data_IF_530222508765
#
_entry.id   IF_530222508765
#
_cell.length_a   1.000
_cell.length_b   1.000
_cell.length_c   1.000
_cell.angle_alpha   90.00
_cell.angle_beta   90.00
_cell.angle_gamma   90.00
#
_symmetry.space_group_name_H-M   'P 1'
#
loop_
_entity.id
_entity.type
_entity.pdbx_description
1 polymer ?
#
# COMPACT_ATOMS: atom_id res chain seq x y z
N UNK A 1 -37.91 -1.96 -26.24
CA UNK A 1 -36.99 -1.14 -26.55
C UNK A 1 -36.74 0.07 -25.24
N UNK A 2 -38.16 0.56 -25.03
CA UNK A 2 -38.54 1.27 -24.10
C UNK A 2 -37.69 0.99 -22.01
N UNK A 3 -38.31 -0.58 -21.88
CA UNK A 3 -37.98 -1.12 -20.64
C UNK A 3 -36.32 -1.39 -20.60
N UNK A 4 -35.32 -1.45 -21.46
CA UNK A 4 -34.16 -2.14 -21.72
C UNK A 4 -33.39 -0.26 -21.07
N UNK A 5 -34.08 0.66 -22.30
CA UNK A 5 -33.38 2.07 -21.52
C UNK A 5 -33.12 2.38 -20.63
N UNK A 6 -34.72 2.17 -20.14
CA UNK A 6 -34.67 2.74 -18.49
C UNK A 6 -33.70 2.02 -17.35
N UNK A 7 -33.90 0.35 -17.69
CA UNK A 7 -33.43 -0.43 -17.01
C UNK A 7 -31.70 0.19 -16.75
N UNK A 8 -31.32 0.07 -17.97
CA UNK A 8 -29.66 0.66 -18.24
C UNK A 8 -29.63 1.84 -17.70
N UNK A 9 -30.37 3.28 -17.65
CA UNK A 9 -30.28 4.45 -17.21
C UNK A 9 -30.01 4.08 -15.68
N UNK A 10 -31.46 3.50 -14.88
CA UNK A 10 -31.45 3.26 -13.59
C UNK A 10 -29.81 2.56 -13.20
N UNK A 11 -29.48 1.48 -13.74
CA UNK A 11 -28.63 0.58 -13.23
C UNK A 11 -27.09 1.33 -13.17
N UNK A 12 -26.73 1.99 -14.60
CA UNK A 12 -25.64 3.00 -14.69
C UNK A 12 -25.88 4.51 -13.46
N UNK A 13 -26.46 4.81 -13.05
CA UNK A 13 -27.00 5.71 -12.44
C UNK A 13 -26.60 5.56 -10.92
N UNK A 14 -27.19 4.60 -10.98
CA UNK A 14 -27.28 3.65 -8.93
C UNK A 14 -25.49 3.12 -9.05
N UNK A 15 -24.83 2.34 -10.07
CA UNK A 15 -23.82 1.91 -10.09
C UNK A 15 -22.55 3.21 -10.04
N UNK A 16 -23.05 4.57 -10.78
CA UNK A 16 -21.76 5.38 -10.27
C UNK A 16 -22.21 6.19 -9.33
N UNK A 17 -23.03 6.30 -8.95
CA UNK A 17 -23.94 6.97 -7.09
C UNK A 17 -22.51 6.27 -6.71
N UNK A 18 -23.06 4.86 -6.42
CA UNK A 18 -21.96 3.88 -5.10
C UNK A 18 -20.80 3.95 -5.58
N UNK A 19 -20.14 4.32 -6.70
CA UNK A 19 -18.78 4.26 -6.76
C UNK A 19 -18.38 6.09 -6.38
N UNK A 20 -19.62 7.01 -6.78
CA UNK A 20 -18.97 8.26 -6.09
C UNK A 20 -18.94 8.33 -4.94
N UNK A 21 -19.86 7.71 -3.44
CA UNK A 21 -19.74 8.01 -2.46
C UNK A 21 -18.19 6.49 -2.08
N UNK A 22 -18.01 5.76 -2.81
CA UNK A 22 -16.71 5.22 -2.15
C UNK A 22 -15.49 5.90 -2.54
N UNK A 23 -15.61 6.72 -3.99
CA UNK A 23 -14.49 7.82 -4.02
C UNK A 23 -14.58 8.75 -3.36
N UNK A 24 -15.44 9.54 -2.50
CA UNK A 24 -15.87 10.36 -1.59
C UNK A 24 -15.57 9.51 0.00
N UNK A 25 -15.38 8.59 0.39
CA UNK A 25 -14.84 8.23 1.48
C UNK A 25 -13.42 7.84 1.35
N UNK A 26 -12.61 7.25 0.17
CA UNK A 26 -11.22 7.68 -0.03
C UNK A 26 -10.13 8.74 -0.01
N UNK A 27 -11.35 9.51 -0.41
CA UNK A 27 -11.17 11.20 -0.46
C UNK A 27 -10.71 11.62 1.01
N UNK A 28 -11.86 11.49 1.56
CA UNK A 28 -11.69 12.04 3.14
C UNK A 28 -10.78 11.22 4.02
N UNK A 29 -10.75 9.77 3.58
CA UNK A 29 -9.90 9.22 4.34
C UNK A 29 -8.24 9.52 3.85
N UNK A 30 -7.79 9.41 2.77
CA UNK A 30 -7.04 10.46 2.50
C UNK A 30 -5.95 11.50 2.87
N UNK A 31 -6.91 12.71 2.81
CA UNK A 31 -7.45 13.89 3.11
C UNK A 31 -7.01 14.24 4.63
N UNK A 32 -7.40 12.90 5.75
CA UNK A 32 -7.43 12.79 7.17
C UNK A 32 -6.08 12.00 7.15
N UNK A 33 -5.54 11.14 6.88
CA UNK A 33 -4.10 10.45 6.36
C UNK A 33 -2.88 12.15 6.37
N UNK A 34 -3.11 12.76 6.02
CA UNK A 34 -2.24 13.68 4.87
C UNK A 34 -2.45 15.01 6.47
N UNK A 35 -3.89 15.57 6.85
CA UNK A 35 -3.89 15.75 7.95
C UNK A 35 -3.49 15.85 9.20
N UNK A 36 -3.61 14.53 9.51
CA UNK A 36 -3.62 14.49 11.04
C UNK A 36 -3.37 12.91 10.96
N UNK A 37 -2.21 12.22 10.75
CA UNK A 37 -2.31 10.24 10.25
C UNK A 37 -2.27 9.76 11.56
N UNK A 38 -2.02 10.51 13.04
CA UNK A 38 -2.02 10.05 13.94
C UNK A 38 -3.63 9.42 14.56
N UNK A 39 -3.91 10.59 14.03
CA UNK A 39 -5.97 10.75 14.53
C UNK A 39 -6.53 9.36 13.76
N UNK A 40 -5.83 9.82 12.52
CA UNK A 40 -6.54 8.43 11.77
C UNK A 40 -6.51 7.65 12.11
N UNK A 41 -5.24 6.86 12.58
CA UNK A 41 -4.50 5.66 12.74
C UNK A 41 -5.18 5.06 14.31
N UNK A 42 -5.36 5.90 15.22
CA UNK A 42 -6.13 5.29 16.37
C UNK A 42 -7.50 5.41 15.87
N UNK A 43 -7.83 5.71 15.14
CA UNK A 43 -9.55 5.07 14.85
C UNK A 43 -9.40 4.13 14.47
N UNK A 44 -8.78 4.00 13.27
CA UNK A 44 -8.41 2.38 12.38
C UNK A 44 -8.72 1.54 13.92
N UNK A 45 -7.12 1.74 14.31
CA UNK A 45 -7.06 0.48 15.49
C UNK A 45 -8.12 0.34 16.59
N UNK A 46 -9.31 1.29 16.88
CA UNK A 46 -10.48 1.07 17.68
C UNK A 46 -11.20 0.60 16.57
N UNK A 47 -11.59 0.46 15.36
CA UNK A 47 -12.15 -0.48 14.57
C UNK A 47 -11.69 -1.94 14.00
N UNK A 48 -10.60 -1.89 13.98
CA UNK A 48 -9.68 -3.52 13.40
C UNK A 48 -9.73 -4.28 14.60
N UNK A 49 -9.60 -3.25 15.77
CA UNK A 49 -9.23 -4.16 16.99
C UNK A 49 -7.76 -4.93 17.00
N UNK A 50 -7.10 -3.54 15.92
CA UNK A 50 -6.00 -3.79 16.16
C UNK A 50 -4.81 -3.27 16.83
N UNK A 51 -3.68 -3.27 17.55
CA UNK A 51 -3.36 -2.48 18.61
C UNK A 51 -2.78 -1.18 18.32
N UNK A 52 -3.40 -0.12 19.05
CA UNK A 52 -3.02 1.31 18.16
C UNK A 52 -2.40 1.91 18.00
N UNK A 53 -1.29 1.78 18.83
CA UNK A 53 0.23 2.23 18.76
C UNK A 53 1.25 1.85 18.16
N UNK A 54 0.77 0.67 17.54
CA UNK A 54 1.34 0.05 16.29
C UNK A 54 1.57 1.36 15.00
N UNK A 55 0.32 1.89 14.89
CA UNK A 55 -0.18 2.29 13.62
C UNK A 55 -0.11 3.89 13.57
N UNK A 56 -0.24 4.20 15.49
CA UNK A 56 0.69 5.48 15.44
C UNK A 56 2.18 5.81 15.17
N UNK A 57 2.91 4.45 15.38
CA UNK A 57 4.20 4.84 14.85
C UNK A 57 4.58 5.30 13.21
N UNK A 58 3.22 4.69 12.57
CA UNK A 58 3.88 5.11 10.79
C UNK A 58 3.09 6.49 10.37
N UNK A 59 2.48 7.33 12.16
CA UNK A 59 1.60 8.32 11.60
C UNK A 59 3.66 9.35 11.19
N UNK A 60 3.28 10.37 10.61
CA UNK A 60 4.05 11.66 10.43
C UNK A 60 4.98 11.12 9.10
N UNK A 61 5.18 9.95 8.86
CA UNK A 61 6.30 9.27 8.04
C UNK A 61 6.24 10.02 6.71
N UNK A 62 7.33 10.22 5.78
CA UNK A 62 6.97 10.46 4.46
C UNK A 62 6.51 9.55 3.54
N UNK A 63 6.75 8.06 3.87
CA UNK A 63 5.89 7.08 3.38
C UNK A 63 4.27 7.36 3.75
N UNK A 64 3.87 7.35 4.89
CA UNK A 64 2.22 7.24 5.14
C UNK A 64 1.83 8.69 4.05
N UNK A 65 2.38 9.90 4.43
CA UNK A 65 2.03 10.96 3.72
C UNK A 65 2.24 10.78 2.37
N UNK A 66 2.73 10.55 1.78
CA UNK A 66 3.02 9.64 0.18
C UNK A 66 1.85 8.65 0.12
N UNK A 67 1.39 7.72 0.82
CA UNK A 67 -0.05 7.17 0.91
C UNK A 67 -1.05 7.66 0.71
N UNK A 68 -1.13 8.76 1.51
CA UNK A 68 -1.98 9.44 2.06
C UNK A 68 -2.56 10.30 1.05
N UNK A 69 -1.30 11.07 0.18
CA UNK A 69 -1.27 11.90 -0.97
C UNK A 69 -2.09 11.25 -2.26
N UNK A 70 -1.54 9.79 -2.39
CA UNK A 70 -2.16 8.47 -3.44
C UNK A 70 -3.66 8.37 -3.52
N UNK A 71 -4.00 7.99 -1.93
CA UNK A 71 -5.52 7.88 -1.60
C UNK A 71 -6.22 9.35 -2.37
N UNK A 72 -5.90 10.71 -2.07
CA UNK A 72 -6.19 11.70 -2.27
C UNK A 72 -6.30 11.80 -3.83
N UNK A 73 -4.86 11.10 -4.50
CA UNK A 73 -5.26 11.79 -5.89
C UNK A 73 -6.08 10.16 -6.89
N UNK A 74 -5.95 8.93 -6.33
CA UNK A 74 -6.85 8.02 -6.50
C UNK A 74 -8.34 8.23 -6.26
N UNK A 75 -8.88 8.81 -4.76
CA UNK A 75 -10.27 9.07 -4.32
C UNK A 75 -11.14 10.23 -5.16
N UNK A 76 -10.27 11.44 -5.77
CA UNK A 76 -10.30 12.93 -6.31
C UNK A 76 -10.99 12.17 -7.89
N UNK A 77 -9.91 11.68 -8.30
CA UNK A 77 -10.36 10.78 -9.43
C UNK A 77 -10.97 10.15 -9.99
N UNK A 78 -11.31 8.77 -9.06
CA UNK A 78 -12.93 8.16 -8.61
C UNK A 78 -14.01 9.16 -8.94
N UNK A 79 -13.93 9.98 -7.45
CA UNK A 79 -14.93 11.20 -7.48
C UNK A 79 -15.33 11.60 -8.75
N UNK A 80 -14.78 12.32 -9.60
CA UNK A 80 -14.96 13.12 -10.55
C UNK A 80 -15.06 12.32 -11.68
N UNK A 81 -14.50 11.44 -12.26
CA UNK A 81 -15.27 10.50 -13.27
C UNK A 81 -16.73 9.84 -12.93
N UNK A 82 -17.09 9.33 -11.54
CA UNK A 82 -17.86 8.81 -11.70
C UNK A 82 -19.18 9.89 -11.54
N UNK A 83 -19.02 11.25 -11.02
CA UNK A 83 -20.03 12.33 -11.10
C UNK A 83 -20.43 12.61 -12.46
N UNK A 84 -19.29 12.62 -13.54
CA UNK A 84 -19.47 13.08 -14.68
C UNK A 84 -20.22 11.35 -15.43
N UNK A 85 -20.06 10.35 -15.01
CA UNK A 85 -21.05 9.48 -15.82
C UNK A 85 -22.50 9.47 -14.80
N UNK A 86 -22.71 9.80 -13.16
CA UNK A 86 -23.49 10.23 -13.05
C UNK A 86 -24.52 11.35 -13.70
N UNK A 87 -24.01 12.36 -14.06
CA UNK A 87 -24.37 13.89 -14.54
C UNK A 87 -24.72 13.32 -16.19
N UNK A 88 -23.73 12.63 -17.06
CA UNK A 88 -24.24 11.94 -18.04
C UNK A 88 -25.41 11.49 -18.60
N UNK A 89 -25.74 10.77 -17.09
CA UNK A 89 -27.10 9.89 -17.56
C UNK A 89 -28.50 10.50 -17.23
N UNK A 90 -28.13 11.43 -16.00
CA UNK A 90 -29.14 12.63 -15.59
C UNK A 90 -29.74 13.23 -16.80
N UNK A 91 -28.44 14.11 -17.22
CA UNK A 91 -28.56 15.26 -18.37
C UNK A 91 -28.97 14.46 -19.52
N UNK A 92 -29.05 13.12 -19.85
CA UNK A 92 -29.07 12.34 -20.94
C UNK A 92 -27.55 13.04 -22.22
N UNK A 93 -26.64 13.29 -21.97
CA UNK A 93 -26.16 13.90 -22.34
C UNK A 93 -24.74 12.99 -23.12
N UNK A 94 -24.74 12.71 -24.64
CA UNK A 94 -23.90 12.00 -24.91
C UNK A 94 -21.98 12.36 -24.63
N UNK A 95 -21.94 13.47 -24.74
CA UNK A 95 -20.67 13.62 -24.94
C UNK A 95 -20.24 13.44 -23.47
N UNK A 96 -20.93 13.54 -22.11
CA UNK A 96 -20.45 13.65 -21.10
C UNK A 96 -20.34 11.85 -21.00
N UNK A 97 -21.29 10.57 -21.44
CA UNK A 97 -21.26 9.76 -21.47
C UNK A 97 -20.17 8.67 -21.91
N UNK A 98 -19.35 9.70 -23.77
CA UNK A 98 -18.35 9.19 -24.11
C UNK A 98 -16.84 9.32 -23.22
N UNK A 99 -17.29 10.83 -22.57
CA UNK A 99 -15.87 10.68 -21.82
C UNK A 99 -15.76 9.74 -20.80
N UNK A 100 -16.70 9.57 -20.18
CA UNK A 100 -16.71 8.68 -19.03
C UNK A 100 -16.11 7.33 -19.73
N UNK A 101 -17.35 6.94 -20.91
CA UNK A 101 -16.12 5.24 -21.43
C UNK A 101 -15.12 5.42 -21.95
N UNK A 102 -14.72 6.68 -22.15
CA UNK A 102 -13.34 6.40 -23.01
C UNK A 102 -12.10 6.76 -21.76
N UNK A 103 -12.60 7.01 -20.35
CA UNK A 103 -11.70 6.98 -19.02
C UNK A 103 -12.11 5.98 -18.96
N UNK A 104 -13.01 5.19 -18.32
CA UNK A 104 -13.52 3.81 -18.36
C UNK A 104 -12.51 2.88 -18.53
N UNK A 105 -12.51 2.99 -20.24
CA UNK A 105 -11.80 1.88 -21.03
C UNK A 105 -10.30 2.02 -20.79
N UNK A 106 -9.69 3.31 -20.84
CA UNK A 106 -8.22 3.13 -20.17
C UNK A 106 -7.57 2.73 -18.97
N UNK A 107 -8.83 2.93 -18.06
CA UNK A 107 -8.69 2.20 -16.05
C UNK A 107 -8.80 0.79 -16.82
N UNK A 108 -9.52 0.08 -17.50
CA UNK A 108 -9.86 -0.85 -18.02
C UNK A 108 -8.22 -1.59 -18.65
N UNK A 109 -7.79 -1.05 -19.26
CA UNK A 109 -6.55 -1.19 -19.80
C UNK A 109 -5.23 -1.22 -19.10
N UNK A 110 -4.88 -0.14 -18.13
CA UNK A 110 -4.43 -0.45 -16.85
C UNK A 110 -4.35 -1.49 -16.31
N UNK A 111 -5.87 -1.11 -15.89
CA UNK A 111 -5.95 -2.59 -14.77
C UNK A 111 -5.34 -4.02 -15.40
N UNK A 112 -5.86 -4.06 -16.62
CA UNK A 112 -4.84 -5.55 -17.42
C UNK A 112 -3.78 -5.49 -17.10
N UNK A 113 -2.88 -4.40 -17.80
CA UNK A 113 -1.62 -4.16 -18.13
C UNK A 113 -1.30 -4.47 -16.54
N UNK A 114 -1.46 -3.60 -15.03
CA UNK A 114 -0.84 -3.86 -14.27
C UNK A 114 -1.06 -5.31 -13.42
N UNK A 115 -2.24 -6.38 -14.01
CA UNK A 115 -2.23 -7.79 -13.96
C UNK A 115 -0.97 -8.56 -14.46
N UNK A 116 -1.06 -8.22 -15.34
CA UNK A 116 0.15 -9.09 -16.54
C UNK A 116 1.47 -8.70 -16.04
N UNK A 117 1.85 -7.35 -15.42
CA UNK A 117 2.99 -7.32 -14.91
C UNK A 117 3.29 -7.59 -13.85
N UNK A 118 2.31 -8.18 -12.94
CA UNK A 118 2.55 -8.48 -11.83
C UNK A 118 2.86 -9.89 -11.93
N UNK A 119 1.69 -10.87 -12.44
CA UNK A 119 1.98 -12.24 -12.49
C UNK A 119 3.05 -12.74 -13.49
N UNK A 120 2.72 -12.12 -14.83
CA UNK A 120 3.45 -12.65 -16.14
C UNK A 120 5.06 -11.81 -16.04
N UNK A 121 5.38 -10.51 -15.74
CA UNK A 121 6.44 -10.28 -15.47
C UNK A 121 6.94 -9.93 -14.32
N UNK A 122 6.56 -10.63 -13.49
CA UNK A 122 7.19 -10.85 -11.77
C UNK A 122 8.83 -10.44 -12.09
N UNK A 123 9.33 -11.28 -12.13
CA UNK A 123 11.13 -11.20 -12.15
C UNK A 123 11.29 -9.66 -12.50
N UNK A 124 10.88 -9.05 -14.03
CA UNK A 124 11.16 -8.11 -14.49
C UNK A 124 11.09 -6.77 -13.41
N UNK A 125 9.92 -6.28 -12.77
CA UNK A 125 9.03 -5.93 -11.72
C UNK A 125 9.76 -6.11 -10.11
N UNK A 126 10.06 -7.75 -9.91
CA UNK A 126 10.91 -7.54 -8.67
C UNK A 126 12.31 -6.53 -8.91
N UNK A 127 12.68 -6.42 -10.23
CA UNK A 127 14.33 -6.65 -10.08
C UNK A 127 14.40 -4.64 -10.54
N UNK A 128 13.20 -3.73 -10.43
CA UNK A 128 13.02 -2.64 -10.58
C UNK A 128 12.24 -2.41 -9.33
N UNK A 129 11.92 -3.03 -8.26
CA UNK A 129 11.32 -3.01 -7.22
C UNK A 129 12.60 -2.77 -6.05
N UNK A 130 13.27 -4.52 -6.41
CA UNK A 130 14.12 -4.67 -5.09
C UNK A 130 15.33 -3.24 -5.48
N UNK A 131 15.52 -2.67 -6.78
CA UNK A 131 16.67 -1.61 -6.39
C UNK A 131 16.17 0.14 -6.04
N UNK A 132 14.64 -0.09 -6.07
CA UNK A 132 14.39 1.15 -5.25
C UNK A 132 14.20 1.06 -4.11
N UNK A 133 13.85 -0.07 -3.41
CA UNK A 133 13.84 -0.55 -1.65
C UNK A 133 14.92 -0.83 -1.77
N UNK A 134 16.05 -1.70 -2.19
CA UNK A 134 17.56 -1.20 -1.68
C UNK A 134 18.27 0.17 -1.52
N UNK A 135 17.57 1.08 -2.32
CA UNK A 135 18.01 2.48 -2.13
C UNK A 135 17.50 2.93 -1.05
N UNK A 136 16.39 3.08 -1.25
CA UNK A 136 15.79 3.85 0.02
C UNK A 136 15.87 2.80 1.51
N UNK A 137 16.24 1.98 1.27
CA UNK A 137 16.34 1.30 2.79
C UNK A 137 18.00 1.51 3.42
N UNK A 138 18.99 1.50 2.12
CA UNK A 138 20.44 2.15 2.07
C UNK A 138 20.39 3.30 2.58
N UNK A 139 19.66 4.43 2.66
CA UNK A 139 19.64 5.89 2.77
C UNK A 139 19.44 5.91 4.25
N UNK A 140 17.88 5.16 4.56
CA UNK A 140 17.12 6.17 5.79
C UNK A 140 17.27 4.81 6.75
N UNK A 141 17.82 3.52 6.37
CA UNK A 141 17.35 2.53 7.76
C UNK A 141 18.62 2.24 8.75
N UNK A 142 17.91 2.93 9.85
CA UNK A 142 19.03 2.89 11.30
C UNK A 142 18.72 2.21 11.94
N UNK A 143 17.77 1.56 11.87
CA UNK A 143 17.02 0.50 12.80
C UNK A 143 16.66 0.95 14.03
N UNK A 144 15.95 0.08 14.81
CA UNK A 144 14.72 0.79 16.02
C UNK A 144 15.15 0.16 17.69
N UNK A 145 15.55 -1.26 17.26
CA UNK A 145 15.29 -1.95 18.62
C UNK A 145 17.07 -1.80 19.08
N UNK A 146 17.29 -1.35 20.59
CA UNK A 146 18.45 -0.72 20.57
C UNK A 146 18.82 0.19 20.27
N UNK A 147 18.97 0.53 18.84
CA UNK A 147 19.71 1.98 18.48
C UNK A 147 19.63 3.29 18.80
N UNK A 148 17.94 3.53 19.16
CA UNK A 148 17.50 5.01 19.41
C UNK A 148 16.83 4.88 20.83
N UNK A 149 16.52 5.98 21.93
CA UNK A 149 15.92 5.95 22.95
C UNK A 149 14.22 5.57 22.14
N UNK A 150 13.86 5.05 23.01
CA UNK A 150 12.52 4.66 22.79
C UNK A 150 11.35 6.19 22.69
N UNK A 151 11.71 6.66 22.72
CA UNK A 151 10.89 8.57 22.49
C UNK A 151 11.40 8.81 20.71
N UNK A 152 12.55 8.32 20.38
CA UNK A 152 13.09 9.00 19.12
C UNK A 152 12.92 7.33 18.03
N UNK A 153 12.06 6.59 17.51
CA UNK A 153 12.22 6.00 16.76
C UNK A 153 12.15 6.19 15.27
N UNK A 154 13.11 6.02 15.09
CA UNK A 154 12.77 6.43 13.06
C UNK A 154 11.69 5.55 12.53
N UNK A 155 10.89 5.99 12.21
CA UNK A 155 9.46 5.44 11.47
C UNK A 155 9.78 3.98 10.54
N UNK A 156 10.81 5.01 9.68
CA UNK A 156 11.15 4.07 8.35
C UNK A 156 12.09 2.46 9.11
N UNK A 157 12.76 2.98 9.92
CA UNK A 157 13.65 2.10 9.99
C UNK A 157 12.10 1.11 11.18
N UNK A 158 11.57 1.33 11.96
CA UNK A 158 10.60 0.86 12.74
C UNK A 158 9.64 -0.62 11.18
N UNK A 159 9.40 0.73 10.25
CA UNK A 159 8.42 -0.22 9.33
C UNK A 159 9.29 -1.68 8.98
N UNK A 160 10.50 -1.40 8.97
CA UNK A 160 11.52 -2.35 8.05
C UNK A 160 11.71 -3.31 9.33
N UNK A 161 11.50 -3.01 10.44
CA UNK A 161 12.22 -3.87 11.54
C UNK A 161 10.64 -4.88 11.76
N UNK A 162 9.55 -4.54 11.36
CA UNK A 162 8.20 -5.31 11.46
C UNK A 162 8.30 -6.11 10.40
N UNK A 163 8.72 -5.78 9.35
CA UNK A 163 9.15 -6.68 8.11
C UNK A 163 9.97 -7.94 8.25
N UNK A 164 11.03 -7.37 8.89
CA UNK A 164 11.91 -8.69 9.51
C UNK A 164 11.65 -9.17 10.44
N UNK A 165 11.02 -9.19 11.73
CA UNK A 165 10.69 -9.85 12.48
C UNK A 165 9.11 -10.20 11.60
N UNK A 166 8.14 -10.03 11.29
CA UNK A 166 7.28 -10.54 10.69
C UNK A 166 7.48 -11.41 10.09
N UNK A 167 8.37 -11.42 8.66
CA UNK A 167 8.41 -12.14 7.96
C UNK A 167 9.63 -13.08 8.30
N UNK A 168 10.47 -13.23 9.14
CA UNK A 168 11.56 -13.44 9.64
C UNK A 168 12.62 -14.08 8.47
N UNK A 169 12.69 -12.61 8.22
CA UNK A 169 14.19 -12.09 7.31
C UNK A 169 15.03 -11.11 7.90
N UNK A 170 16.03 -10.91 7.17
CA UNK A 170 16.93 -10.03 7.18
C UNK A 170 17.78 -9.05 6.42
N UNK A 171 17.58 -7.67 5.96
CA UNK A 171 18.34 -7.03 5.10
C UNK A 171 16.96 -7.15 4.00
N UNK A 172 17.32 -6.55 3.09
CA UNK A 172 16.41 -6.53 1.61
C UNK A 172 16.75 -7.27 0.91
N UNK A 173 18.20 -7.85 0.46
CA UNK A 173 18.87 -9.21 0.03
C UNK A 173 19.54 -9.93 0.42
N UNK A 174 19.72 -9.60 2.10
CA UNK A 174 19.89 -11.04 3.02
C UNK A 174 20.72 -10.02 4.22
N UNK A 175 21.41 -10.39 5.26
CA UNK A 175 22.17 -10.36 5.91
C UNK A 175 23.79 -9.61 6.19
N UNK A 176 24.30 -9.70 4.93
CA UNK A 176 25.01 -9.36 4.26
C UNK A 176 24.84 -7.83 3.69
N UNK A 177 23.47 -7.42 3.64
CA UNK A 177 23.16 -5.98 3.28
C UNK A 177 24.05 -4.91 4.44
N UNK A 178 24.03 -5.71 5.65
CA UNK A 178 24.56 -4.77 7.02
C UNK A 178 26.20 -4.77 7.48
N UNK A 179 27.01 -5.42 6.41
CA UNK A 179 28.23 -5.42 6.11
C UNK A 179 28.66 -4.13 5.61
N UNK A 180 28.44 -3.36 4.84
CA UNK A 180 28.40 -2.28 3.93
C UNK A 180 27.51 -1.13 3.74
N UNK A 181 28.56 -0.19 3.26
CA UNK A 181 28.07 1.50 3.06
C UNK A 181 27.20 1.35 2.02
N UNK A 182 27.22 0.62 1.13
CA UNK A 182 26.35 0.39 0.06
C UNK A 182 25.26 0.29 -0.20
N UNK A 183 25.17 -0.62 0.56
CA UNK A 183 23.67 -1.04 1.00
C UNK A 183 23.08 -0.95 2.40
N UNK A 184 23.61 -0.61 3.36
CA UNK A 184 22.99 0.13 4.29
C UNK A 184 24.06 1.39 4.96
N UNK A 185 23.82 2.37 3.77
CA UNK A 185 24.94 3.64 4.39
C UNK A 185 24.18 4.08 5.79
N UNK A 186 22.69 4.13 6.16
CA UNK A 186 22.28 4.94 7.29
C UNK A 186 22.83 4.30 8.54
N UNK A 187 22.58 2.76 8.29
CA UNK A 187 22.80 2.29 9.97
C UNK A 187 24.53 1.74 9.54
N UNK A 188 25.05 2.15 8.73
CA UNK A 188 26.96 1.75 9.23
C UNK A 188 27.02 3.31 9.84
N UNK A 189 26.39 4.22 9.41
CA UNK A 189 26.56 5.92 9.95
C UNK A 189 26.21 6.08 11.30
N UNK A 190 25.13 5.97 11.78
CA UNK A 190 24.40 6.10 13.26
C UNK A 190 23.56 4.95 13.45
N UNK A 191 23.18 3.72 13.08
CA UNK A 191 22.45 2.64 13.65
C UNK A 191 23.13 1.70 14.25
N UNK A 192 24.22 1.11 14.14
CA UNK A 192 24.95 0.46 14.94
C UNK A 192 25.16 0.47 15.93
N UNK A 193 23.96 0.50 16.83
CA UNK A 193 24.09 0.77 18.53
C UNK A 193 23.21 -0.73 19.12
N UNK A 194 23.87 -0.94 20.11
CA UNK A 194 23.25 -2.28 20.88
C UNK A 194 23.48 -2.56 22.35
N UNK A 195 22.88 -2.34 23.40
CA UNK A 195 23.22 -1.96 24.52
C UNK A 195 24.01 -1.07 24.98
N UNK A 196 25.08 -1.47 25.51
CA UNK A 196 26.71 -0.69 25.30
C UNK A 196 27.62 -0.68 23.91
N UNK A 197 27.12 -1.38 23.49
CA UNK A 197 28.18 -1.65 22.28
C UNK A 197 27.39 -0.58 20.99
N UNK A 198 28.70 -0.42 20.67
CA UNK A 198 28.48 0.77 19.25
C UNK A 198 29.70 -0.06 18.00
N UNK A 199 29.31 0.50 17.00
CA UNK A 199 30.34 0.56 15.78
C UNK A 199 29.95 -0.63 15.36
N UNK A 200 31.41 -1.59 14.99
CA UNK A 200 31.64 -2.72 14.24
C UNK A 200 31.54 -4.05 15.75
N UNK A 201 31.41 -3.41 16.51
CA UNK A 201 31.18 -4.83 17.55
C UNK A 201 29.43 -5.39 17.47
N UNK A 202 28.55 -4.07 16.70
CA UNK A 202 27.15 -4.48 16.14
C UNK A 202 26.84 -5.13 15.17
N UNK A 203 27.01 -6.07 14.30
CA UNK A 203 26.91 -6.71 12.87
C UNK A 203 25.70 -6.83 12.26
N UNK A 204 24.70 -6.99 12.90
CA UNK A 204 23.05 -6.25 13.04
C UNK A 204 22.11 -5.61 13.28
N UNK A 205 21.16 -5.38 12.90
CA UNK A 205 20.35 -5.08 13.86
C UNK A 205 19.59 -6.43 14.60
N UNK A 206 19.01 -5.78 15.94
CA UNK A 206 18.29 -6.75 16.58
C UNK A 206 16.88 -7.24 15.71
N UNK A 207 16.43 -6.36 15.27
CA UNK A 207 15.30 -6.85 14.08
C UNK A 207 15.51 -8.18 13.52
N UNK A 208 16.81 -7.99 13.12
CA UNK A 208 17.48 -9.60 12.15
C UNK A 208 17.37 -11.40 13.35
N UNK A 209 16.98 -10.75 14.63
CA UNK A 209 17.58 -11.95 15.87
C UNK A 209 15.84 -12.53 15.68
N UNK A 210 16.18 -14.14 16.00
CA UNK A 210 15.29 -14.50 16.68
C UNK A 210 14.57 -14.40 17.85
N UNK A 211 13.01 -14.56 18.42
CA UNK A 211 12.20 -14.24 19.23
C UNK A 211 11.43 -15.65 19.80
N UNK A 212 11.28 -16.04 20.62
CA UNK A 212 10.25 -17.09 21.14
C UNK A 212 8.85 -16.80 20.35
N UNK A 213 8.80 -15.62 21.14
CA UNK A 213 7.40 -14.74 20.64
C UNK A 213 7.42 -13.34 20.42
N UNK A 214 7.16 -12.77 19.14
CA UNK A 214 6.52 -11.50 18.43
C UNK A 214 5.72 -10.57 19.48
N UNK A 215 5.05 -10.98 20.45
CA UNK A 215 4.29 -10.42 21.43
C UNK A 215 4.45 -8.95 21.58
N UNK A 216 5.75 -8.94 21.93
CA UNK A 216 6.20 -7.22 22.28
C UNK A 216 6.54 -6.56 21.11
N UNK A 217 6.75 -6.91 20.02
CA UNK A 217 6.16 -5.72 19.07
C UNK A 217 4.71 -5.57 18.80
N UNK A 218 4.02 -6.73 18.83
CA UNK A 218 2.28 -6.84 18.35
C UNK A 218 1.79 -5.58 19.45
N UNK A 219 2.59 -6.24 20.76
CA UNK A 219 1.69 -4.98 21.81
C UNK A 219 2.99 -3.41 21.98
N UNK A 220 3.44 -3.33 21.48
CA UNK A 220 4.81 -2.46 21.10
C UNK A 220 5.53 -1.89 23.01
N UNK A 221 5.77 -3.22 23.18
CA UNK A 221 6.81 -3.22 24.61
C UNK A 221 8.40 -3.78 23.69
N UNK A 222 8.97 -2.57 23.01
CA UNK A 222 9.96 -2.84 22.44
C UNK A 222 11.79 -2.69 23.64
N UNK A 223 10.65 -2.13 24.52
CA UNK A 223 12.20 -1.96 25.53
C UNK A 223 12.40 -3.55 25.95
N UNK A 224 11.39 -4.43 25.55
CA UNK A 224 11.29 -5.82 26.72
C UNK A 224 11.97 -6.66 25.44
N UNK A 225 12.33 -6.14 24.71
CA UNK A 225 12.25 -7.03 23.12
C UNK A 225 13.75 -7.90 23.59
N UNK A 226 14.53 -7.77 24.30
CA UNK A 226 15.31 -8.77 25.14
C UNK A 226 14.91 -9.81 25.86
N UNK A 227 13.89 -9.65 26.55
CA UNK A 227 13.24 -10.83 27.41
C UNK A 227 12.28 -11.95 26.53
N UNK A 228 12.79 -11.34 25.06
CA UNK A 228 12.01 -12.34 24.14
C UNK A 228 12.52 -13.18 22.89
N UNK A 229 14.00 -12.40 22.71
CA UNK A 229 15.06 -12.40 22.41
C UNK A 229 15.99 -13.90 22.11
N UNK A 230 15.84 -15.32 21.69
CA UNK A 230 16.26 -16.48 21.79
C UNK A 230 17.58 -16.32 22.03
N UNK A 231 18.58 -15.35 21.89
CA UNK A 231 20.07 -15.45 22.24
C UNK A 231 20.63 -13.92 22.54
N UNK A 232 20.28 -13.37 23.36
CA UNK A 232 20.61 -11.99 23.83
C UNK A 232 22.27 -11.38 23.42
N UNK A 233 22.78 -11.91 22.71
CA UNK A 233 23.99 -11.99 21.36
C UNK A 233 23.77 -11.68 20.15
N UNK A 234 23.01 -12.36 20.03
CA UNK A 234 22.67 -12.08 18.74
C UNK A 234 23.11 -11.21 18.07
N UNK A 235 22.79 -9.69 18.03
CA UNK A 235 23.41 -8.55 17.28
C UNK A 235 24.45 -8.18 17.33
N UNK A 236 25.77 -9.34 17.94
CA UNK A 236 27.27 -8.91 18.47
C UNK A 236 27.98 -9.87 17.75
N UNK A 237 28.66 -9.15 17.05
CA UNK A 237 29.99 -10.05 16.22
C UNK A 237 30.92 -10.94 17.21
N UNK A 238 30.62 -12.37 16.54
CA UNK A 238 30.37 -12.65 15.02
C UNK A 238 28.80 -13.08 15.45
N UNK A 239 27.74 -12.85 14.74
CA UNK A 239 26.40 -12.64 14.99
C UNK A 239 26.23 -14.37 14.71
N UNK A 240 24.35 -14.69 15.77
CA UNK A 240 24.16 -15.99 16.14
C UNK A 240 22.60 -16.08 15.81
N UNK A 241 22.14 -17.32 16.05
CA UNK A 241 20.47 -17.67 15.89
C UNK A 241 19.74 -16.01 15.11
N UNK A 242 20.31 -15.65 13.94
CA UNK A 242 19.71 -14.55 12.98
C UNK A 242 18.90 -15.16 11.55
N UNK A 243 17.89 -14.49 11.43
CA UNK A 243 17.30 -15.03 10.14
C UNK A 243 18.00 -14.88 9.29
N UNK A 244 18.20 -15.95 8.30
CA UNK A 244 19.16 -15.93 7.16
C UNK A 244 19.15 -15.73 5.82
N UNK A 245 16.91 -15.36 5.78
CA UNK A 245 16.05 -15.42 4.49
C UNK A 245 16.26 -13.36 3.88
N UNK A 246 16.25 -13.23 2.84
CA UNK A 246 16.50 -11.83 2.13
C UNK A 246 14.79 -11.30 2.23
N UNK A 247 14.52 -10.79 2.86
CA UNK A 247 12.95 -9.95 2.96
C UNK A 247 12.33 -9.85 2.13
N UNK A 248 13.10 -9.19 0.26
CA UNK A 248 12.04 -9.53 -0.80
C UNK A 248 11.77 -11.06 -1.37
N UNK A 249 13.30 -12.17 -0.70
CA UNK A 249 12.64 -13.29 -1.43
C UNK A 249 11.06 -13.76 -0.52
N UNK A 250 10.61 -13.18 0.67
CA UNK A 250 9.47 -12.70 1.31
C UNK A 250 8.08 -12.80 0.32
N UNK A 251 8.53 -11.89 -0.40
CA UNK A 251 7.09 -11.32 -1.33
C UNK A 251 6.12 -12.07 -2.35
N UNK A 252 7.02 -12.86 -2.64
CA UNK A 252 6.35 -13.95 -3.54
C UNK A 252 5.18 -15.10 -2.05
N UNK A 253 5.58 -15.09 -1.35
CA UNK A 253 5.43 -15.63 -0.01
C UNK A 253 3.98 -15.28 -0.02
N UNK A 254 4.11 -13.78 0.51
CA UNK A 254 3.45 -12.99 0.84
C UNK A 254 2.12 -13.13 0.40
N UNK A 255 2.46 -12.89 -0.77
CA UNK A 255 1.22 -12.94 -2.16
C UNK A 255 0.52 -14.25 -2.27
N UNK A 256 1.11 -15.25 -2.39
CA UNK A 256 0.47 -16.10 -2.44
C UNK A 256 -0.69 -16.71 -1.23
N UNK A 257 -0.42 -16.31 0.23
CA UNK A 257 -0.79 -16.18 1.03
C UNK A 257 -2.25 -15.49 1.10
N UNK A 258 -2.44 -14.49 0.10
CA UNK A 258 -3.64 -13.52 -0.12
C UNK A 258 -3.80 -13.09 -1.59
N UNK A 259 -3.56 -14.80 -1.92
CA UNK A 259 -3.84 -14.53 -3.88
C UNK A 259 -5.14 -14.40 -3.92
N UNK A 260 -5.78 -15.27 -3.48
CA UNK A 260 -7.23 -15.72 -3.79
C UNK A 260 -8.36 -14.21 -3.44
N UNK A 261 -8.14 -13.60 -2.44
CA UNK A 261 -8.93 -12.35 -2.06
C UNK A 261 -8.44 -11.31 -3.34
N UNK A 262 -7.15 -10.98 -3.70
CA UNK A 262 -6.76 -9.87 -4.52
C UNK A 262 -7.47 -10.35 -5.87
N UNK A 263 -7.15 -11.60 -6.34
CA UNK A 263 -7.85 -12.20 -7.77
C UNK A 263 -9.04 -12.06 -7.66
N UNK A 264 -10.26 -12.27 -7.00
CA UNK A 264 -11.52 -12.05 -6.83
C UNK A 264 -11.59 -10.73 -6.31
N UNK A 265 -10.74 -9.88 -6.14
CA UNK A 265 -11.28 -8.44 -6.12
C UNK A 265 -11.29 -7.75 -7.71
N UNK A 266 -10.27 -7.80 -8.07
CA UNK A 266 -9.91 -7.85 -9.27
C UNK A 266 -9.98 -8.11 -10.59
N UNK A 267 -11.11 -9.69 -10.53
CA UNK A 267 -11.82 -10.19 -11.58
C UNK A 267 -13.48 -9.14 -11.41
N UNK A 268 -13.23 -8.79 -10.02
CA UNK A 268 -14.75 -8.37 -9.64
C UNK A 268 -14.74 -6.84 -10.30
N UNK A 269 -13.68 -5.89 -10.23
CA UNK A 269 -13.53 -4.45 -10.57
C UNK A 269 -13.66 -4.25 -12.02
N UNK A 270 -12.97 -5.34 -12.73
CA UNK A 270 -13.27 -5.65 -14.56
C UNK A 270 -14.13 -6.28 -14.98
N UNK A 271 -15.00 -7.01 -14.10
CA UNK A 271 -16.30 -6.87 -14.70
C UNK A 271 -16.86 -5.35 -14.01
N UNK A 272 -16.99 -5.20 -13.15
CA UNK A 272 -17.84 -3.78 -12.84
C UNK A 272 -17.77 -2.79 -13.95
N UNK A 273 -16.03 -2.63 -13.95
CA UNK A 273 -16.24 -1.37 -15.50
C UNK A 273 -16.02 -2.29 -16.81
N UNK A 274 -16.24 -3.76 -17.28
CA UNK A 274 -17.14 -3.93 -18.57
C UNK A 274 -18.76 -3.72 -18.57
N UNK A 275 -19.53 -3.50 -17.56
CA UNK A 275 -20.76 -3.87 -17.25
C UNK A 275 -21.09 -2.06 -17.09
N UNK A 276 -20.17 -0.87 -17.13
CA UNK A 276 -20.51 0.22 -17.07
C UNK A 276 -20.38 0.88 -18.23
N UNK A 277 -19.13 0.20 -18.79
CA UNK A 277 -18.71 0.71 -20.43
C UNK A 277 -20.14 0.35 -21.44
N UNK A 278 -20.12 -0.95 -20.99
CA UNK A 278 -21.61 -1.42 -21.71
C UNK A 278 -22.44 -0.71 -21.63
N UNK A 279 -22.85 -0.26 -20.40
CA UNK A 279 -23.86 0.40 -20.30
C UNK A 279 -24.10 1.94 -20.79
N UNK A 280 -23.18 2.47 -20.76
CA UNK A 280 -22.43 4.04 -21.29
C UNK A 280 -22.78 3.83 -22.89
N UNK A 281 -22.16 3.15 -23.32
CA UNK A 281 -22.54 2.88 -24.68
C UNK A 281 -23.30 2.29 -25.33
N UNK A 282 -24.13 1.99 -24.57
CA UNK A 282 -25.13 1.63 -24.86
C UNK A 282 -26.27 2.63 -25.09
N UNK A 283 -26.45 3.26 -23.70
CA UNK A 283 -26.92 4.44 -23.23
C UNK A 283 -26.22 5.47 -24.82
N UNK A 284 -25.45 6.05 -25.34
CA UNK A 284 -24.91 6.87 -26.33
C UNK A 284 -25.12 6.66 -27.30
N UNK A 285 -25.66 5.37 -27.59
CA UNK A 285 -26.07 4.97 -28.96
C UNK A 285 -27.69 5.30 -29.05
N UNK A 286 -28.21 5.04 -27.91
CA UNK A 286 -29.83 5.47 -27.62
C UNK A 286 -30.32 6.35 -28.04
N UNK A 287 -29.46 7.35 -26.87
CA UNK A 287 -29.35 8.71 -26.96
C UNK A 287 -29.82 8.85 -28.62
N UNK A 288 -30.40 9.76 -28.91
CA UNK A 288 -30.61 10.42 -30.26
C UNK A 288 -29.80 11.94 -30.17
N UNK A 289 -29.34 12.26 -31.62
CA UNK A 289 -27.88 13.52 -31.42
C UNK A 289 -28.68 14.78 -30.99
N UNK A 290 -28.31 15.55 -29.81
CA UNK A 290 -28.60 16.88 -29.85
C UNK A 290 -28.61 18.19 -31.31
N UNK A 291 -27.63 17.87 -32.38
CA UNK A 291 -28.14 18.39 -33.26
C UNK A 291 -29.01 17.89 -34.17
N UNK A 292 -30.22 17.79 -33.65
CA UNK A 292 -30.99 17.44 -34.71
C UNK A 292 -32.03 18.68 -34.63
N UNK A 293 -31.92 19.46 -33.10
CA UNK A 293 -32.83 20.34 -32.48
C UNK A 293 -32.40 21.79 -32.79
N UNK A 294 -30.57 21.84 -33.87
CA UNK A 294 -30.36 23.27 -33.27
C UNK A 294 -30.71 24.10 -34.97
N UNK A 295 -31.04 23.20 -35.84
CA UNK A 295 -32.20 23.50 -37.24
C UNK A 295 -33.11 24.02 -37.44
N UNK A 296 -34.33 24.16 -36.39
CA UNK A 296 -35.62 24.52 -36.28
C UNK A 296 -35.63 26.05 -35.74
#
# INVERSE_FOLDING_TARGET
>A
MKACFVISKIALFVLNFLFVLIGLIILAQGIWVVVDSRSFFETLAFFSKMDSSVLELYADTEFVLAAGGVLIGIGTIMFLLNIIGCWGVVSEHRGLLITYSVFMSFIFVITILGIILLFALSGVWQAAVNSTVSQLFSANYVGTLGAHEVSAYDPFSLAIDAVMITFKCCGINGPDDFSSSATAKAWILSGRKFKDLTGDAVALPAACCRYTNTSFFANQRYNEFLNYMENPNCPVKPPADFYNASCVSMIPVALEMNKVPIVVTTVLVLALELVCIGLAVFLVVVIKRWDDELYY
#
